data_IF_323176285638
#
_entry.id   IF_323176285638
#
_cell.length_a   1.000
_cell.length_b   1.000
_cell.length_c   1.000
_cell.angle_alpha   90.00
_cell.angle_beta   90.00
_cell.angle_gamma   90.00
#
_symmetry.space_group_name_H-M   'P 1'
#
loop_
_entity.id
_entity.type
_entity.pdbx_description
1 polymer ?
#
# COMPACT_ATOMS: atom_id res chain seq x y z
N UNK A 1 1.36 11.96 -3.84
CA UNK A 1 -0.42 11.44 -4.38
C UNK A 1 -0.54 11.43 -2.94
N UNK A 2 -1.73 11.60 -3.35
CA UNK A 2 -3.13 11.52 -2.07
C UNK A 2 -3.73 10.22 -1.88
N UNK A 3 -4.38 9.85 -1.31
CA UNK A 3 -5.25 8.98 -1.05
C UNK A 3 -7.08 9.14 -1.32
N UNK A 4 -8.05 8.34 -0.85
CA UNK A 4 -9.10 8.81 -1.27
C UNK A 4 -9.85 9.85 -0.58
N UNK A 5 -9.04 10.04 0.46
CA UNK A 5 -9.39 11.07 1.63
C UNK A 5 -8.68 12.17 1.51
N UNK A 6 -7.73 12.31 0.97
CA UNK A 6 -6.88 13.43 0.44
C UNK A 6 -5.76 13.84 1.48
N UNK A 7 -5.48 12.54 1.93
CA UNK A 7 -4.16 12.49 2.76
C UNK A 7 -2.86 12.07 2.39
N UNK A 8 -1.83 13.25 2.08
CA UNK A 8 -0.81 12.82 1.46
C UNK A 8 0.25 11.50 1.90
N UNK A 9 0.46 10.48 0.55
CA UNK A 9 0.83 9.23 0.44
C UNK A 9 2.49 9.30 0.47
N UNK A 10 3.24 8.78 1.79
CA UNK A 10 4.45 8.63 1.82
C UNK A 10 4.86 7.20 1.39
N UNK A 11 5.94 6.88 1.66
CA UNK A 11 6.97 5.73 1.46
C UNK A 11 7.08 5.18 2.95
N UNK A 12 6.26 3.81 2.82
CA UNK A 12 6.02 2.75 3.86
C UNK A 12 4.56 3.06 4.43
N UNK A 13 4.20 4.04 3.57
CA UNK A 13 2.66 3.97 4.16
C UNK A 13 1.54 2.69 3.97
N UNK A 14 0.96 2.49 4.39
CA UNK A 14 0.20 1.15 3.90
C UNK A 14 -1.54 1.77 3.41
N UNK A 15 -1.19 1.24 2.57
CA UNK A 15 -3.06 1.51 1.84
C UNK A 15 -3.68 0.46 1.60
N UNK A 16 -5.06 0.38 1.92
CA UNK A 16 -6.18 -0.32 1.89
C UNK A 16 -7.26 0.10 1.09
N UNK A 17 -7.89 -1.63 1.26
CA UNK A 17 -9.65 -0.98 0.77
C UNK A 17 -10.20 -1.51 1.86
N UNK A 18 -11.71 -1.04 1.84
CA UNK A 18 -12.27 -0.89 3.48
C UNK A 18 -12.52 -2.66 3.41
N UNK A 19 -12.50 -3.59 2.92
CA UNK A 19 -12.15 -5.37 3.15
C UNK A 19 -11.36 -5.46 3.41
N UNK A 20 -9.87 -5.12 3.26
CA UNK A 20 -9.01 -5.32 4.14
C UNK A 20 -7.95 -6.39 2.75
N UNK A 21 -8.60 -7.08 1.70
CA UNK A 21 -8.35 -7.56 0.97
C UNK A 21 -7.22 -7.23 -0.13
N UNK A 22 -6.88 -5.77 -0.33
CA UNK A 22 -5.96 -5.14 -0.84
C UNK A 22 -4.97 -4.58 -0.62
N UNK A 23 -4.78 -5.14 0.97
CA UNK A 23 -3.66 -4.05 1.65
C UNK A 23 -2.17 -4.22 1.40
N UNK A 24 -1.60 -2.87 0.69
CA UNK A 24 -0.53 -3.10 0.49
C UNK A 24 0.33 -2.11 1.05
N UNK A 25 1.60 -1.99 0.52
CA UNK A 25 2.14 -0.71 1.18
C UNK A 25 3.05 -0.27 0.22
N UNK A 26 3.26 1.27 0.44
CA UNK A 26 3.93 1.94 -0.62
C UNK A 26 5.54 1.69 -0.87
N UNK A 27 6.26 1.09 -1.98
CA UNK A 27 7.53 0.98 -2.09
C UNK A 27 8.03 1.87 -3.40
N UNK A 28 9.21 2.31 -3.29
CA UNK A 28 9.85 2.32 -4.46
C UNK A 28 10.47 1.67 -5.54
N UNK A 29 10.40 1.24 -6.28
CA UNK A 29 10.66 0.37 -7.21
C UNK A 29 11.72 1.01 -8.18
N UNK A 30 13.14 0.44 -8.29
CA UNK A 30 13.95 0.98 -8.94
C UNK A 30 13.85 0.36 -10.66
N UNK A 31 13.90 -0.71 -10.43
CA UNK A 31 13.79 -1.50 -12.14
C UNK A 31 12.17 -0.60 -12.46
N UNK A 32 11.74 0.00 -11.60
CA UNK A 32 10.45 0.75 -12.85
C UNK A 32 10.39 2.16 -12.31
N UNK A 33 10.83 2.33 -11.88
CA UNK A 33 11.44 3.72 -11.62
C UNK A 33 10.39 4.76 -11.14
N UNK A 34 9.35 4.26 -10.45
CA UNK A 34 8.16 4.60 -9.70
C UNK A 34 8.08 4.38 -8.50
N UNK A 35 6.99 4.79 -7.84
CA UNK A 35 6.38 4.02 -6.50
C UNK A 35 5.36 3.41 -7.10
N UNK A 36 4.84 2.08 -6.08
CA UNK A 36 3.77 1.53 -6.72
C UNK A 36 3.45 0.75 -5.14
N UNK A 37 2.34 0.58 -5.02
CA UNK A 37 1.70 -0.04 -3.86
C UNK A 37 1.65 -1.64 -3.89
N UNK A 38 2.92 -2.16 -3.35
CA UNK A 38 3.02 -3.83 -3.45
C UNK A 38 2.05 -4.29 -2.12
N UNK A 39 1.52 -5.60 -3.06
CA UNK A 39 0.37 -5.82 -2.25
C UNK A 39 0.97 -6.95 -1.07
N UNK A 40 0.43 -6.92 -0.07
CA UNK A 40 0.72 -8.24 0.94
C UNK A 40 0.99 -9.26 0.97
N UNK A 41 -0.41 -9.72 0.84
CA UNK A 41 -0.90 -11.20 0.25
C UNK A 41 -0.87 -11.41 -1.17
N UNK A 42 -0.56 -11.15 -2.13
CA UNK A 42 -0.19 -11.06 -3.54
C UNK A 42 1.20 -11.02 -3.59
N UNK A 43 1.71 -12.26 -4.17
CA UNK A 43 2.83 -11.19 -4.90
C UNK A 43 2.53 -10.18 -6.11
N UNK A 44 2.18 -9.39 -6.09
CA UNK A 44 1.73 -8.55 -6.60
C UNK A 44 2.30 -6.73 -6.76
N UNK A 45 1.50 -5.86 -7.45
CA UNK A 45 1.49 -4.75 -7.00
C UNK A 45 0.68 -3.81 -7.81
N UNK A 46 0.23 -2.88 -7.39
CA UNK A 46 -0.42 -2.19 -8.46
C UNK A 46 0.16 -0.74 -8.14
N UNK A 47 -0.13 0.55 -10.11
CA UNK A 47 0.57 1.65 -9.92
C UNK A 47 -0.43 2.77 -8.79
N UNK A 48 0.08 3.32 -8.53
CA UNK A 48 0.26 4.17 -7.75
C UNK A 48 -0.92 5.03 -8.56
N UNK A 49 -0.86 5.72 -8.89
CA UNK A 49 -1.84 6.76 -9.94
C UNK A 49 -3.05 5.81 -10.49
N UNK A 50 -3.09 4.23 -10.89
CA UNK A 50 -4.26 4.22 -11.11
C UNK A 50 -5.50 3.78 -9.61
N UNK A 51 -4.65 3.57 -8.34
CA UNK A 51 -5.14 2.76 -6.85
C UNK A 51 -5.43 4.26 -6.15
N UNK A 52 -4.62 5.57 -5.84
CA UNK A 52 -4.55 5.79 -5.01
C UNK A 52 -6.12 6.64 -4.98
N UNK A 53 -7.13 7.26 -5.78
CA UNK A 53 -8.23 7.48 -5.52
C UNK A 53 -9.56 6.37 -4.72
N UNK A 54 -9.08 4.98 -4.88
CA UNK A 54 -9.65 3.64 -4.21
C UNK A 54 -8.95 3.31 -3.15
N UNK A 55 -7.94 3.85 -2.56
CA UNK A 55 -7.84 3.36 -1.44
C UNK A 55 -7.24 4.67 -0.31
N UNK A 56 -6.96 4.16 0.98
CA UNK A 56 -7.09 4.85 1.83
C UNK A 56 -5.65 4.07 2.68
N UNK A 57 -5.07 5.17 3.44
CA UNK A 57 -3.94 5.49 4.29
C UNK A 57 -4.56 4.28 5.54
N UNK A 58 -4.09 3.43 6.40
CA UNK A 58 -4.74 2.89 7.09
C UNK A 58 -3.44 2.75 8.60
N UNK A 59 -2.38 2.51 7.96
CA UNK A 59 -1.02 2.60 8.92
C UNK A 59 0.21 2.93 8.10
N UNK A 60 1.29 2.33 8.55
CA UNK A 60 2.63 2.49 8.14
C UNK A 60 2.98 1.35 8.43
N UNK A 61 4.23 0.75 7.93
CA UNK A 61 5.12 -0.33 8.25
C UNK A 61 6.27 0.03 8.90
N UNK A 62 5.94 0.80 9.33
CA UNK A 62 7.29 1.71 10.80
C UNK A 62 6.68 1.50 11.87
N UNK A 63 4.92 1.63 12.05
CA UNK A 63 4.79 1.93 13.48
C UNK A 63 3.32 0.36 13.41
N UNK A 64 3.44 -0.35 12.60
CA UNK A 64 2.34 -1.16 12.16
C UNK A 64 3.01 -2.13 11.82
N UNK A 65 4.10 -3.18 12.02
CA UNK A 65 4.89 -3.93 11.20
C UNK A 65 4.20 -5.19 10.88
N UNK A 66 2.96 -5.55 11.96
CA UNK A 66 2.14 -6.77 11.57
C UNK A 66 1.46 -6.12 10.28
N UNK A 67 1.18 -5.28 10.06
CA UNK A 67 0.83 -5.75 8.01
C UNK A 67 1.74 -6.12 7.51
N UNK A 68 2.81 -6.50 7.73
CA UNK A 68 3.50 -7.45 6.68
C UNK A 68 3.94 -8.90 6.87
N UNK A 69 2.76 -8.69 7.82
CA UNK A 69 2.71 -10.28 8.20
C UNK A 69 1.85 -11.00 7.75
N UNK A 70 2.20 -11.78 6.77
CA UNK A 70 1.23 -13.25 6.21
C UNK A 70 1.32 -14.64 6.93
N UNK A 71 -0.02 -14.58 7.25
CA UNK A 71 -0.18 -15.61 8.28
C UNK A 71 -0.42 -17.16 7.50
N UNK A 72 0.16 -18.26 7.76
CA UNK A 72 -0.14 -19.02 6.46
C UNK A 72 -0.63 -20.44 7.41
N UNK A 73 -1.70 -20.78 6.97
CA UNK A 73 -2.73 -21.65 7.64
C UNK A 73 -2.50 -22.98 7.09
#
# INVERSE_FOLDING_TARGET
FKDKNGKEIFEGDVLGTKDGLLNGFIEYREDLGMFVNSLIRYNNFERLCNVVSDREIIGNVYENPEFLVVEDE
#
